data_IF_543052393871
#
_entry.id   IF_543052393871
#
_cell.length_a   1.000
_cell.length_b   1.000
_cell.length_c   1.000
_cell.angle_alpha   90.00
_cell.angle_beta   90.00
_cell.angle_gamma   90.00
#
_symmetry.space_group_name_H-M   'P 1'
#
loop_
_entity.id
_entity.type
_entity.pdbx_description
1 polymer ?
#
# COMPACT_ATOMS: atom_id res chain seq x y z
N UNK A 1 26.82 1.26 -30.22
CA UNK A 1 27.31 0.50 -29.08
C UNK A 1 25.88 0.69 -28.33
N UNK A 2 25.09 -0.40 -28.79
CA UNK A 2 23.87 -0.34 -28.27
C UNK A 2 23.93 -0.36 -26.85
N UNK A 3 22.91 0.98 -26.42
CA UNK A 3 22.44 0.75 -24.63
C UNK A 3 21.55 -0.55 -24.69
N UNK A 4 22.45 -1.40 -23.92
CA UNK A 4 21.72 -1.91 -23.25
C UNK A 4 20.83 -1.98 -21.79
N UNK A 5 19.72 -1.39 -22.32
CA UNK A 5 18.88 -1.37 -21.31
C UNK A 5 19.20 -2.30 -20.33
N UNK A 6 19.91 -1.91 -19.32
CA UNK A 6 19.58 -2.87 -17.56
C UNK A 6 18.83 -2.72 -16.86
N UNK A 7 18.15 -3.97 -17.47
CA UNK A 7 16.15 -3.94 -16.89
C UNK A 7 17.09 -4.08 -15.22
N UNK A 8 16.36 -3.08 -14.39
CA UNK A 8 16.98 -3.30 -13.03
C UNK A 8 15.77 -4.19 -12.14
N UNK A 9 16.63 -4.32 -10.94
CA UNK A 9 15.62 -5.23 -10.17
C UNK A 9 15.11 -4.95 -8.66
N UNK A 10 13.45 -5.06 -8.65
CA UNK A 10 12.56 -5.38 -7.64
C UNK A 10 13.63 -6.26 -6.45
N UNK A 11 14.77 -5.93 -5.40
CA UNK A 11 15.04 -6.85 -4.50
C UNK A 11 15.30 -8.16 -5.66
N UNK A 12 14.51 -9.51 -4.88
CA UNK A 12 14.76 -10.51 -5.73
C UNK A 12 14.34 -10.95 -6.98
N UNK A 13 13.33 -9.89 -7.28
CA UNK A 13 12.86 -10.11 -8.58
C UNK A 13 13.39 -9.33 -9.36
N UNK A 14 13.60 -10.20 -10.89
CA UNK A 14 14.41 -9.34 -11.75
C UNK A 14 13.18 -9.41 -13.02
N UNK A 15 13.05 -7.74 -13.15
CA UNK A 15 11.73 -7.03 -14.03
C UNK A 15 11.92 -8.30 -15.41
N UNK A 16 10.92 -8.44 -16.25
CA UNK A 16 11.12 -9.25 -17.26
C UNK A 16 10.55 -7.67 -18.39
N UNK A 17 11.06 -8.04 -19.28
CA UNK A 17 11.10 -6.97 -20.39
C UNK A 17 10.11 -7.38 -21.20
N UNK A 18 8.91 -6.12 -21.78
CA UNK A 18 7.54 -6.66 -22.00
C UNK A 18 7.69 -7.55 -23.25
N UNK A 19 8.61 -7.14 -23.77
CA UNK A 19 8.67 -8.55 -25.38
C UNK A 19 9.13 -9.80 -25.08
N UNK A 20 9.37 -9.95 -23.64
CA UNK A 20 9.74 -11.22 -23.17
C UNK A 20 8.86 -12.40 -22.28
N UNK A 21 7.77 -11.37 -21.87
CA UNK A 21 6.45 -11.56 -21.29
C UNK A 21 5.86 -12.73 -21.81
N UNK A 22 5.10 -13.34 -21.25
CA UNK A 22 4.30 -15.20 -21.55
C UNK A 22 3.25 -13.93 -22.36
N UNK A 23 2.44 -14.29 -22.88
CA UNK A 23 0.91 -13.53 -23.65
C UNK A 23 -0.24 -12.98 -22.50
N UNK A 24 0.22 -14.23 -21.21
CA UNK A 24 -0.75 -13.69 -20.34
C UNK A 24 -0.30 -12.64 -19.72
N UNK A 25 1.05 -12.79 -19.32
CA UNK A 25 2.01 -11.64 -18.49
C UNK A 25 1.40 -10.56 -19.20
N UNK A 26 1.81 -10.57 -20.57
CA UNK A 26 1.79 -8.85 -21.69
C UNK A 26 0.14 -8.17 -21.25
N UNK A 27 -0.35 -9.38 -21.43
CA UNK A 27 -2.38 -8.95 -21.38
C UNK A 27 -2.57 -8.54 -19.95
N UNK A 28 -1.51 -9.09 -18.43
CA UNK A 28 -1.98 -9.02 -17.01
C UNK A 28 -1.28 -7.25 -17.04
N UNK A 29 0.08 -6.95 -17.58
CA UNK A 29 0.74 -5.81 -17.64
C UNK A 29 -0.29 -4.99 -18.40
N UNK A 30 -0.73 -4.95 -19.59
CA UNK A 30 -1.53 -3.90 -20.28
C UNK A 30 -2.53 -3.73 -19.66
N UNK A 31 -2.90 -4.49 -19.24
CA UNK A 31 -4.42 -4.09 -17.91
C UNK A 31 -4.09 -3.47 -17.10
N UNK A 32 -2.95 -3.58 -16.35
CA UNK A 32 -2.23 -2.40 -15.00
C UNK A 32 -2.19 -1.01 -15.46
N UNK A 33 -1.72 -1.41 -16.50
CA UNK A 33 -1.28 0.31 -17.54
C UNK A 33 -2.74 1.09 -18.00
N UNK A 34 -3.44 0.13 -18.21
CA UNK A 34 -4.97 0.79 -18.76
C UNK A 34 -5.29 1.30 -17.75
N UNK A 35 -5.42 0.88 -16.18
CA UNK A 35 -5.96 0.97 -15.44
C UNK A 35 -5.53 1.94 -14.31
N UNK A 36 -4.16 1.94 -14.30
CA UNK A 36 -3.23 3.01 -13.73
C UNK A 36 -2.27 4.01 -14.65
N UNK A 37 -2.31 4.15 -15.43
CA UNK A 37 -1.60 4.98 -16.21
C UNK A 37 -0.17 4.06 -16.31
N UNK A 38 0.18 3.22 -15.14
CA UNK A 38 1.84 2.38 -14.97
C UNK A 38 1.64 1.19 -14.63
N UNK A 39 2.56 0.66 -14.44
CA UNK A 39 2.37 -0.55 -13.68
C UNK A 39 3.60 -0.37 -12.38
N UNK A 40 2.89 0.55 -11.50
CA UNK A 40 4.01 0.17 -9.94
C UNK A 40 4.45 -0.52 -9.48
N UNK A 41 5.61 -0.94 -8.82
CA UNK A 41 6.38 -1.95 -7.96
C UNK A 41 5.86 -2.96 -8.01
N UNK A 42 4.82 -3.34 -6.30
CA UNK A 42 4.18 -4.44 -6.74
C UNK A 42 3.53 -5.19 -7.52
N UNK A 43 2.64 -4.67 -8.45
CA UNK A 43 2.51 -5.25 -9.80
C UNK A 43 3.31 -5.27 -10.30
N UNK A 44 4.43 -5.18 -10.81
CA UNK A 44 5.31 -6.19 -11.73
C UNK A 44 5.96 -7.45 -10.80
N UNK A 45 5.78 -7.73 -9.98
CA UNK A 45 5.85 -9.02 -9.13
C UNK A 45 4.77 -9.65 -9.00
N UNK A 46 3.48 -9.32 -8.72
CA UNK A 46 2.45 -9.54 -9.03
C UNK A 46 2.14 -10.36 -10.35
N UNK A 47 3.09 -9.73 -11.51
CA UNK A 47 2.48 -9.90 -12.86
C UNK A 47 3.29 -11.76 -12.75
N UNK A 48 3.82 -12.25 -12.24
CA UNK A 48 4.11 -13.72 -11.62
C UNK A 48 3.01 -14.62 -11.78
N UNK A 49 1.82 -13.57 -10.99
CA UNK A 49 0.38 -14.31 -11.46
C UNK A 49 -0.40 -13.50 -12.07
N UNK A 50 -0.54 -13.25 -13.57
CA UNK A 50 -1.45 -12.50 -13.92
C UNK A 50 -2.66 -12.42 -13.73
N UNK A 51 -3.77 -13.58 -13.48
CA UNK A 51 -5.05 -13.52 -13.06
C UNK A 51 -5.26 -12.77 -11.79
N UNK A 52 -4.54 -12.55 -10.54
CA UNK A 52 -4.53 -12.26 -9.66
C UNK A 52 -4.67 -10.58 -9.66
N UNK A 53 -3.80 -10.35 -10.76
CA UNK A 53 -4.00 -9.08 -11.05
C UNK A 53 -5.24 -7.95 -11.64
N UNK A 54 -6.22 -9.05 -12.07
CA UNK A 54 -7.70 -8.70 -12.32
C UNK A 54 -8.33 -8.35 -11.01
N UNK A 55 -7.90 -8.94 -9.99
CA UNK A 55 -8.25 -8.92 -8.38
C UNK A 55 -7.93 -7.75 -8.13
N UNK A 56 -6.89 -8.05 -7.94
CA UNK A 56 -6.49 -6.81 -7.05
C UNK A 56 -5.70 -5.52 -7.87
N UNK A 57 -6.00 -4.95 -8.88
CA UNK A 57 -5.94 -3.57 -9.41
C UNK A 57 -7.11 -2.91 -9.09
N UNK A 58 -8.35 -4.09 -9.31
CA UNK A 58 -9.93 -2.95 -8.98
C UNK A 58 -9.53 -2.41 -6.99
N UNK A 59 -9.42 -3.42 -6.23
CA UNK A 59 -8.83 -3.18 -5.01
C UNK A 59 -8.04 -2.25 -4.42
N UNK A 60 -7.07 -2.08 -4.86
CA UNK A 60 -6.26 -0.99 -5.50
C UNK A 60 -7.34 0.38 -5.75
N UNK A 61 -7.16 0.63 -6.64
CA UNK A 61 -8.18 1.34 -7.46
C UNK A 61 -9.28 2.12 -6.16
N UNK A 62 -9.99 1.28 -5.98
CA UNK A 62 -11.20 1.46 -4.85
C UNK A 62 -11.04 2.31 -3.70
N UNK A 63 -9.59 1.96 -3.07
CA UNK A 63 -8.82 3.06 -2.09
C UNK A 63 -7.85 4.31 -2.88
N UNK A 64 -7.78 4.48 -4.36
CA UNK A 64 -6.99 5.48 -4.87
C UNK A 64 -8.36 6.82 -5.13
N UNK A 65 -9.20 6.40 -5.35
CA UNK A 65 -10.47 6.88 -6.55
C UNK A 65 -11.21 7.48 -5.24
N UNK A 66 -12.39 8.03 -4.65
CA UNK A 66 -13.17 8.52 -4.17
C UNK A 66 -14.40 7.52 -3.71
N UNK A 67 -13.87 6.57 -4.00
CA UNK A 67 -15.04 5.48 -3.52
C UNK A 67 -14.94 5.00 -2.40
N UNK A 68 -13.65 4.74 -1.59
CA UNK A 68 -13.58 4.87 -0.25
C UNK A 68 -14.07 5.61 0.36
N UNK A 69 -14.71 5.25 1.24
CA UNK A 69 -15.19 6.24 2.49
C UNK A 69 -13.75 6.93 4.04
N UNK A 70 -12.90 6.82 3.27
CA UNK A 70 -11.80 7.44 3.95
C UNK A 70 -11.23 8.18 3.19
N UNK A 71 -10.60 9.29 3.94
CA UNK A 71 -10.19 10.50 3.33
C UNK A 71 -8.51 9.97 3.14
N UNK A 72 -7.98 10.10 1.91
CA UNK A 72 -6.91 10.19 1.66
C UNK A 72 -5.21 9.89 3.17
N UNK A 73 -5.66 10.69 3.69
CA UNK A 73 -5.15 11.29 5.21
C UNK A 73 -5.19 10.00 6.03
N UNK A 74 -6.24 9.50 6.16
CA UNK A 74 -6.52 8.11 7.16
C UNK A 74 -6.07 7.05 6.22
N UNK A 75 -6.17 6.62 4.84
CA UNK A 75 -5.92 5.59 3.93
C UNK A 75 -3.96 5.86 4.37
N UNK A 76 -3.57 7.04 4.15
CA UNK A 76 -1.70 6.75 4.49
C UNK A 76 -1.32 6.80 5.69
N UNK A 77 -1.78 7.02 6.79
CA UNK A 77 -2.24 6.63 8.57
C UNK A 77 -1.92 4.88 8.24
N UNK A 78 -3.13 4.37 7.73
CA UNK A 78 -2.74 2.96 7.68
C UNK A 78 -2.16 2.41 7.26
N UNK A 79 -1.15 2.60 5.70
CA UNK A 79 -0.26 2.20 4.81
C UNK A 79 1.26 2.31 5.52
N UNK A 80 1.29 3.37 6.27
CA UNK A 80 2.61 4.16 6.43
C UNK A 80 2.81 2.68 8.27
N UNK A 81 1.93 2.93 9.03
CA UNK A 81 1.91 1.90 9.97
C UNK A 81 1.98 0.13 9.12
N UNK A 82 1.51 -0.22 8.06
CA UNK A 82 1.69 -1.59 7.42
C UNK A 82 3.02 -1.71 7.15
N UNK A 83 3.51 -0.45 6.55
CA UNK A 83 4.87 -1.16 5.74
C UNK A 83 6.11 -0.69 6.98
N UNK A 84 5.60 0.24 7.83
CA UNK A 84 6.64 0.09 8.97
C UNK A 84 6.97 -1.62 9.66
N UNK A 85 5.41 -1.60 9.81
CA UNK A 85 5.50 -3.20 10.50
C UNK A 85 6.06 -4.63 9.69
N UNK A 86 5.87 -4.11 8.30
CA UNK A 86 6.18 -5.55 7.38
C UNK A 86 8.03 -5.03 6.89
N UNK A 87 8.64 -3.97 7.11
CA UNK A 87 9.63 -3.40 7.05
C UNK A 87 9.43 -3.04 5.42
N UNK A 88 8.42 -2.82 5.03
CA UNK A 88 8.15 -2.48 3.34
C UNK A 88 9.04 -1.31 2.91
N UNK A 89 10.35 -1.48 2.84
CA UNK A 89 11.38 -0.04 2.35
C UNK A 89 10.76 0.42 1.18
N UNK A 90 10.32 -0.10 -0.06
CA UNK A 90 9.93 0.82 -0.98
C UNK A 90 8.70 1.35 -0.70
N UNK A 91 8.03 0.25 -0.17
CA UNK A 91 6.36 1.46 -0.13
C UNK A 91 6.58 2.40 0.81
N UNK A 92 7.42 2.46 2.24
CA UNK A 92 7.36 3.51 3.02
C UNK A 92 7.86 4.33 2.33
N UNK A 93 9.00 4.26 1.57
CA UNK A 93 9.52 5.53 0.39
C UNK A 93 8.67 6.58 -0.21
N UNK A 94 7.37 5.75 -0.85
CA UNK A 94 6.88 6.52 -1.69
C UNK A 94 5.59 6.58 -0.82
N UNK A 95 5.44 6.10 0.26
CA UNK A 95 3.46 6.99 0.89
C UNK A 95 4.35 7.96 2.06
N UNK A 96 5.75 7.87 2.09
CA UNK A 96 6.28 8.69 2.82
C UNK A 96 5.82 10.41 2.37
N UNK A 97 6.28 10.65 1.16
CA UNK A 97 5.47 11.17 0.28
C UNK A 97 4.13 11.68 -0.13
N UNK A 98 3.34 10.20 -0.16
CA UNK A 98 2.09 10.95 -0.43
C UNK A 98 1.27 11.28 0.97
N UNK A 99 2.07 10.84 2.10
CA UNK A 99 0.64 11.08 3.48
C UNK A 99 1.30 12.71 3.91
N UNK A 100 2.30 13.18 3.08
CA UNK A 100 2.64 14.47 3.47
C UNK A 100 1.77 15.19 2.53
N UNK A 101 1.40 14.91 1.13
CA UNK A 101 0.91 15.56 0.49
C UNK A 101 -0.53 15.20 0.68
N UNK A 102 -1.43 14.39 1.40
CA UNK A 102 -2.58 13.75 2.16
C UNK A 102 -2.84 15.07 3.14
N UNK A 103 -2.20 15.57 3.49
CA UNK A 103 -2.03 16.88 4.98
C UNK A 103 -1.61 16.21 6.22
N UNK A 104 -0.85 15.19 6.28
CA UNK A 104 -0.66 14.55 7.31
C UNK A 104 0.80 15.48 7.39
N UNK A 105 0.90 15.94 8.84
CA UNK A 105 2.14 16.52 9.64
C UNK A 105 3.33 15.38 9.41
N UNK A 106 4.61 16.19 9.08
CA UNK A 106 5.99 15.16 8.78
C UNK A 106 6.17 14.58 9.71
N UNK A 107 6.39 14.99 10.75
CA UNK A 107 6.76 14.44 12.14
C UNK A 107 5.76 13.18 12.41
N UNK A 108 4.29 13.18 11.93
CA UNK A 108 3.66 12.22 12.15
C UNK A 108 3.74 11.18 11.03
N UNK A 109 4.28 11.63 9.62
CA UNK A 109 4.57 10.23 8.99
C UNK A 109 6.02 9.80 9.70
N UNK A 110 6.76 10.76 9.89
CA UNK A 110 8.14 9.67 10.20
C UNK A 110 7.77 9.00 11.44
N UNK A 111 6.89 9.25 12.05
CA UNK A 111 6.59 8.57 13.42
C UNK A 111 6.01 7.21 13.37
N UNK A 112 5.05 6.92 12.40
CA UNK A 112 4.59 5.94 11.82
C UNK A 112 5.34 5.26 10.65
N UNK A 113 6.34 5.62 10.39
CA UNK A 113 7.44 5.31 9.06
C UNK A 113 8.88 4.32 10.33
N UNK A 114 8.83 5.02 11.10
CA UNK A 114 9.89 4.71 12.55
C UNK A 114 9.28 3.96 12.98
N UNK A 115 8.09 3.28 13.15
CA UNK A 115 6.96 2.11 13.72
C UNK A 115 7.00 3.07 15.50
N UNK A 116 7.08 4.06 16.00
CA UNK A 116 7.22 4.68 16.63
C UNK A 116 5.97 5.17 17.65
N UNK A 117 5.34 5.72 18.54
CA UNK A 117 3.80 5.83 19.08
C UNK A 117 3.69 7.38 18.74
N UNK A 118 2.36 7.77 17.86
CA UNK A 118 1.74 8.74 17.84
C UNK A 118 0.63 9.18 17.96
N UNK A 119 0.06 9.94 18.21
CA UNK A 119 -1.56 10.67 17.98
C UNK A 119 -1.64 11.09 17.05
N UNK A 120 -3.12 11.74 17.24
CA UNK A 120 -3.88 12.61 16.35
C UNK A 120 -4.52 12.92 16.65
N UNK A 121 -4.99 14.75 16.29
CA UNK A 121 -5.60 15.14 17.22
C UNK A 121 -7.57 15.42 16.15
N UNK A 122 -7.38 14.97 15.12
CA UNK A 122 -8.36 14.44 14.37
C UNK A 122 -8.78 12.94 15.32
N UNK A 123 -10.10 13.30 15.40
CA UNK A 123 -10.87 11.51 16.28
C UNK A 123 -10.90 10.76 15.22
N UNK A 124 -11.15 11.37 13.81
CA UNK A 124 -11.32 9.83 13.24
C UNK A 124 -9.90 9.42 12.37
N UNK A 125 -8.85 10.47 12.12
CA UNK A 125 -7.27 9.61 12.09
C UNK A 125 -6.87 9.02 13.29
N UNK A 126 -7.30 9.82 14.45
CA UNK A 126 -6.81 8.74 15.66
C UNK A 126 -7.51 7.41 15.76
N UNK A 127 -8.89 7.14 15.69
CA UNK A 127 -9.75 5.57 15.95
C UNK A 127 -9.31 4.71 14.42
N UNK A 128 -9.05 5.87 13.35
CA UNK A 128 -8.36 4.73 12.04
C UNK A 128 -6.92 4.20 12.93
N UNK A 129 -5.64 5.22 12.86
CA UNK A 129 -4.51 4.57 13.90
C UNK A 129 -4.67 3.17 14.93
N UNK A 130 -5.90 3.88 15.75
CA UNK A 130 -5.67 2.79 16.58
C UNK A 130 -6.56 1.41 16.74
N UNK A 131 -7.55 1.09 15.60
CA UNK A 131 -7.62 0.36 14.92
C UNK A 131 -6.41 -0.62 14.11
N UNK A 132 -5.76 -0.01 13.68
CA UNK A 132 -4.61 -0.30 12.55
C UNK A 132 -3.67 -1.01 13.60
N UNK A 133 -3.04 -0.28 15.26
CA UNK A 133 -2.54 -0.91 15.57
C UNK A 133 -2.80 -1.65 16.31
N UNK A 134 -4.61 -2.32 16.40
CA UNK A 134 -4.74 -3.04 17.29
C UNK A 134 -4.76 -4.89 16.38
N UNK A 135 -5.41 -3.91 14.85
CA UNK A 135 -5.60 -5.33 14.25
C UNK A 135 -4.38 -5.91 13.74
N UNK A 136 -3.60 -5.11 13.36
CA UNK A 136 -1.93 -5.38 13.28
C UNK A 136 -0.61 -6.41 14.19
N UNK A 137 -1.29 -5.78 15.18
CA UNK A 137 -0.77 -6.70 16.33
C UNK A 137 -1.65 -8.01 16.97
N UNK A 138 -2.77 -8.63 15.89
CA UNK A 138 -3.06 -9.73 15.95
C UNK A 138 -4.10 -9.89 17.01
N UNK A 139 -4.63 -8.70 17.54
CA UNK A 139 -5.68 -8.85 18.57
C UNK A 139 -7.16 -8.45 18.08
N UNK A 140 -8.00 -9.05 19.45
CA UNK A 140 -9.16 -8.60 19.18
C UNK A 140 -9.81 -7.23 19.06
N UNK A 141 -10.66 -6.63 18.94
CA UNK A 141 -10.60 -5.02 18.74
C UNK A 141 -11.74 -5.25 20.38
N UNK A 142 -11.11 -4.31 21.40
CA UNK A 142 -12.34 -3.83 22.22
C UNK A 142 -13.34 -3.63 22.05
N UNK A 143 -14.77 -3.66 23.13
CA UNK A 143 -16.14 -3.10 22.56
C UNK A 143 -15.60 -1.67 22.14
N UNK A 144 -15.16 -0.63 23.21
CA UNK A 144 -14.77 0.35 23.24
C UNK A 144 -14.37 1.03 22.23
N UNK A 145 -13.08 0.28 21.66
CA UNK A 145 -12.58 1.25 20.24
C UNK A 145 -13.54 0.64 19.17
N UNK A 146 -14.34 -0.33 19.00
CA UNK A 146 -15.23 -1.05 17.72
C UNK A 146 -16.21 -0.22 17.85
N UNK A 147 -16.92 0.80 19.25
CA UNK A 147 -18.15 1.36 19.17
C UNK A 147 -17.54 2.79 18.67
N UNK A 148 -16.51 3.43 19.51
CA UNK A 148 -15.32 4.49 19.16
C UNK A 148 -15.52 4.75 17.43
N UNK A 149 -15.33 3.20 16.70
CA UNK A 149 -14.93 3.36 15.24
C UNK A 149 -16.26 3.40 14.11
N UNK A 150 -17.37 2.79 14.81
CA UNK A 150 -18.59 2.49 14.45
C UNK A 150 -18.92 3.93 14.24
N UNK A 151 -18.97 4.78 15.46
CA UNK A 151 -19.76 6.35 15.91
C UNK A 151 -18.79 6.83 14.90
N UNK A 152 -17.48 7.27 15.02
CA UNK A 152 -16.88 8.21 13.76
C UNK A 152 -16.75 7.85 12.54
N UNK A 153 -16.66 6.36 11.77
CA UNK A 153 -16.21 6.08 10.28
C UNK A 153 -17.56 5.50 9.86
N UNK A 154 -18.59 4.82 11.08
CA UNK A 154 -19.48 4.38 10.09
C UNK A 154 -19.47 2.82 9.49
N UNK A 155 -21.15 1.61 9.63
CA UNK A 155 -20.12 0.29 9.28
C UNK A 155 -19.19 0.61 7.87
N UNK A 156 -19.63 1.29 7.22
CA UNK A 156 -19.06 1.32 5.45
C UNK A 156 -17.55 2.20 5.75
N UNK A 157 -17.65 2.76 6.74
CA UNK A 157 -15.57 3.26 7.25
C UNK A 157 -15.34 2.15 7.81
N UNK A 158 -15.74 1.50 8.85
CA UNK A 158 -15.14 0.46 9.45
C UNK A 158 -14.83 -1.14 8.40
N UNK A 159 -15.69 -1.17 7.36
CA UNK A 159 -15.41 -1.77 6.45
C UNK A 159 -13.93 -1.74 5.57
N UNK A 160 -14.48 -0.97 5.21
CA UNK A 160 -13.19 -0.23 3.92
C UNK A 160 -11.80 -0.09 4.64
N UNK A 161 -11.80 0.41 6.14
CA UNK A 161 -10.36 0.24 6.84
C UNK A 161 -10.12 -1.27 7.44
N UNK A 162 -11.08 -2.07 7.58
CA UNK A 162 -10.98 -4.01 7.72
C UNK A 162 -10.16 -4.26 6.70
N UNK A 163 -10.43 -3.96 5.29
CA UNK A 163 -10.79 -4.74 4.08
C UNK A 163 -8.95 -3.80 3.63
N UNK A 164 -8.88 -2.56 3.69
CA UNK A 164 -7.50 -1.64 3.51
C UNK A 164 -6.41 -2.11 4.27
N UNK A 165 -6.48 -2.40 5.10
CA UNK A 165 -5.41 -3.23 6.53
C UNK A 165 -5.18 -4.39 5.82
N UNK A 166 -6.39 -5.26 5.24
CA UNK A 166 -5.67 -6.60 4.59
C UNK A 166 -5.00 -6.37 3.22
N UNK A 167 -5.25 -5.38 2.65
CA UNK A 167 -4.82 -5.19 1.02
C UNK A 167 -3.41 -4.93 1.42
N UNK A 168 -3.16 -3.82 2.30
CA UNK A 168 -2.13 -3.68 2.02
C UNK A 168 -0.98 -4.40 3.07
N UNK A 169 -1.20 -4.96 3.78
CA UNK A 169 -0.66 -6.24 4.40
C UNK A 169 -0.41 -7.25 3.72
N UNK A 170 -1.40 -7.83 2.47
CA UNK A 170 -0.66 -8.48 1.43
C UNK A 170 0.61 -7.54 0.59
N UNK A 171 0.01 -6.48 0.14
CA UNK A 171 1.05 -5.83 -0.72
C UNK A 171 2.58 -6.02 0.05
N UNK A 172 2.42 -5.23 1.44
CA UNK A 172 3.91 -5.09 1.92
C UNK A 172 4.59 -6.27 2.28
N UNK A 173 3.77 -7.48 2.72
CA UNK A 173 4.27 -8.87 2.74
C UNK A 173 4.67 -9.14 1.33
N UNK A 174 4.66 -9.19 0.45
CA UNK A 174 5.11 -9.27 -1.39
C UNK A 174 6.32 -8.85 -1.37
N UNK A 175 6.36 -7.03 -0.96
CA UNK A 175 7.42 -6.42 -0.91
C UNK A 175 8.68 -7.15 -0.24
N UNK A 176 8.38 -7.31 1.08
CA UNK A 176 9.07 -8.03 2.27
C UNK A 176 9.37 -9.34 1.97
N UNK A 177 8.95 -10.42 0.92
CA UNK A 177 9.21 -11.66 0.47
C UNK A 177 10.24 -11.88 -0.21
N UNK A 178 10.21 -10.57 -1.47
CA UNK A 178 11.16 -10.06 -2.53
C UNK A 178 11.82 -9.05 -1.93
N UNK A 179 12.10 -8.90 -0.90
CA UNK A 179 13.58 -7.81 -0.41
C UNK A 179 13.50 -6.76 -0.86
N UNK A 180 12.50 -5.88 -1.77
CA UNK A 180 12.51 -4.70 -2.25
C UNK A 180 13.21 -3.32 -2.02
N UNK A 181 14.09 -2.93 -1.90
CA UNK A 181 14.95 -2.25 -1.38
C UNK A 181 13.80 -0.71 -1.49
N UNK A 182 14.36 0.44 -0.67
CA UNK A 182 13.52 2.12 -1.27
C UNK A 182 14.02 2.39 -2.42
N UNK A 183 15.45 1.92 -2.60
CA UNK A 183 15.69 2.69 -4.16
C UNK A 183 15.24 1.43 -5.28
N UNK A 184 14.94 0.59 -5.37
CA UNK A 184 14.18 0.07 -6.86
C UNK A 184 14.26 0.34 -7.70
N UNK A 185 15.16 0.10 -8.78
CA UNK A 185 15.34 0.55 -10.26
C UNK A 185 13.50 0.70 -10.83
N UNK A 186 13.51 1.82 -11.28
CA UNK A 186 12.21 1.72 -12.07
C UNK A 186 11.37 2.91 -11.30
N UNK A 187 11.89 3.49 -10.07
CA UNK A 187 11.28 4.59 -9.51
C UNK A 187 11.37 5.87 -10.42
N UNK A 188 10.54 6.40 -10.87
CA UNK A 188 10.95 7.61 -11.43
C UNK A 188 10.05 8.64 -9.80
N UNK A 189 10.87 9.44 -9.36
CA UNK A 189 10.70 10.71 -8.59
C UNK A 189 10.28 11.65 -9.68
#
# INVERSE_FOLDING_TARGET
MSDQMTFGTFGRYTEIPVDQMTPEQKKGYEYVVKERGEAPGPYKIILQNPNLLQVLVPVGRYFQQSHSSLSDAEREIVVNLINAKWHAAYSNYEHEMIGERAGLPPEKVQALIAGLHTSFDDPRQQVVYDMTCTLTASRVVPQGLYERAVRLLGDAGLTDLTVLIGYFTSISMTLAAYDVPSNAIGLKR
#
